data_IF_473480871682
#
_entry.id   IF_473480871682
#
_cell.length_a   1.000
_cell.length_b   1.000
_cell.length_c   1.000
_cell.angle_alpha   90.00
_cell.angle_beta   90.00
_cell.angle_gamma   90.00
#
_symmetry.space_group_name_H-M   'P 1'
#
loop_
_entity.id
_entity.type
_entity.pdbx_description
1 polymer ?
#
# COMPACT_ATOMS: atom_id res chain seq x y z
N UNK A 1 10.42 -40.75 17.88
CA UNK A 1 10.82 -39.72 16.35
C UNK A 1 9.72 -38.94 16.35
N UNK A 2 9.23 -37.64 16.40
CA UNK A 2 7.89 -37.45 15.95
C UNK A 2 8.30 -36.56 14.57
N UNK A 3 6.90 -36.49 13.75
CA UNK A 3 7.13 -36.27 12.20
C UNK A 3 7.05 -34.85 12.20
N UNK A 4 8.11 -34.31 12.18
CA UNK A 4 8.29 -32.88 11.65
C UNK A 4 6.86 -31.92 10.97
N UNK A 5 6.25 -31.29 11.65
CA UNK A 5 5.38 -30.64 11.35
C UNK A 5 5.81 -29.35 10.26
N UNK A 6 5.62 -29.64 8.70
CA UNK A 6 6.20 -28.65 7.85
C UNK A 6 5.36 -27.97 8.02
N UNK A 7 5.84 -26.15 8.15
CA UNK A 7 5.14 -25.30 7.74
C UNK A 7 4.46 -25.11 6.72
N UNK A 8 2.65 -25.04 6.64
CA UNK A 8 2.19 -24.81 5.45
C UNK A 8 2.52 -23.32 5.16
N UNK A 9 2.31 -23.44 3.43
CA UNK A 9 2.43 -22.26 3.17
C UNK A 9 1.16 -21.16 3.03
N UNK A 10 1.75 -19.97 3.79
CA UNK A 10 0.67 -18.97 4.51
C UNK A 10 0.60 -18.43 3.35
N UNK A 11 -0.44 -19.02 2.28
CA UNK A 11 -1.45 -18.08 1.18
C UNK A 11 -1.56 -16.86 2.13
N UNK A 12 -0.99 -15.53 1.47
CA UNK A 12 -0.67 -13.97 1.74
C UNK A 12 -2.58 -13.76 1.70
N UNK A 13 -3.27 -14.12 2.64
CA UNK A 13 -4.61 -13.93 3.65
C UNK A 13 -4.96 -12.64 3.41
N UNK A 14 -6.09 -11.96 3.59
CA UNK A 14 -6.77 -10.27 3.28
C UNK A 14 -6.63 -9.71 4.52
N UNK A 15 -5.53 -9.85 5.89
CA UNK A 15 -5.59 -9.05 7.00
C UNK A 15 -4.26 -8.47 7.64
N UNK A 16 -3.52 -8.14 6.51
CA UNK A 16 -1.63 -8.45 6.63
C UNK A 16 -1.30 -6.90 6.05
N UNK A 17 -1.89 -6.26 6.08
CA UNK A 17 -2.11 -4.07 5.85
C UNK A 17 -1.58 -3.82 7.48
N UNK A 18 -0.42 -4.06 7.76
CA UNK A 18 0.04 -3.19 9.40
C UNK A 18 -0.84 -4.36 10.56
N UNK A 19 -2.08 -5.34 10.35
CA UNK A 19 -3.16 -5.16 11.47
C UNK A 19 -2.85 -6.89 11.24
N UNK A 20 -2.39 -7.90 10.54
CA UNK A 20 -2.08 -9.06 11.14
C UNK A 20 -1.06 -10.09 11.32
N UNK A 21 -0.52 -10.13 12.41
CA UNK A 21 0.17 -10.54 13.79
C UNK A 21 0.00 -10.64 14.95
N UNK A 22 0.87 -9.01 15.10
CA UNK A 22 0.97 -8.73 16.39
C UNK A 22 -0.30 -8.09 17.06
N UNK A 23 -1.30 -7.99 16.55
CA UNK A 23 -2.73 -6.76 17.04
C UNK A 23 -1.93 -5.32 17.94
N UNK A 24 -0.83 -4.67 17.16
CA UNK A 24 -0.02 -4.15 17.46
C UNK A 24 -0.46 -2.68 17.22
N UNK A 25 -0.84 -2.70 15.64
CA UNK A 25 -1.45 -1.04 15.04
C UNK A 25 -2.99 -1.67 14.68
N UNK A 26 -3.91 -1.44 15.97
CA UNK A 26 -4.95 -1.27 15.87
C UNK A 26 -5.33 0.49 15.38
N UNK A 27 -6.42 0.29 14.59
CA UNK A 27 -6.86 2.27 14.43
C UNK A 27 -6.49 2.61 15.56
N UNK A 28 -5.74 3.97 15.33
CA UNK A 28 -5.48 5.08 16.51
C UNK A 28 -6.80 5.09 17.11
N UNK A 29 -8.10 5.22 16.19
CA UNK A 29 -9.21 5.88 16.40
C UNK A 29 -10.19 4.73 17.32
N UNK A 30 -9.39 3.59 17.85
CA UNK A 30 -10.35 2.35 18.12
C UNK A 30 -10.10 2.16 19.71
N UNK A 31 -8.55 2.59 19.64
CA UNK A 31 -7.23 2.60 20.83
C UNK A 31 -6.42 3.46 20.77
N UNK A 32 -7.02 4.75 21.42
CA UNK A 32 -6.25 6.31 21.01
C UNK A 32 -5.11 6.02 22.51
N UNK A 33 -4.98 5.00 23.57
CA UNK A 33 -3.72 4.60 24.39
C UNK A 33 -2.82 4.44 23.97
N UNK A 34 -2.94 3.69 22.75
CA UNK A 34 -1.55 3.32 22.00
C UNK A 34 -0.51 4.07 21.17
N UNK A 35 -1.14 5.68 20.99
CA UNK A 35 -0.44 6.37 20.55
C UNK A 35 1.09 6.93 20.86
N UNK A 36 0.46 6.75 22.97
CA UNK A 36 1.63 7.04 23.04
C UNK A 36 3.11 5.80 23.05
N UNK A 37 2.75 4.47 22.83
CA UNK A 37 3.38 3.40 22.90
C UNK A 37 4.08 3.35 21.70
N UNK A 38 3.95 3.32 20.37
CA UNK A 38 4.84 3.40 19.16
C UNK A 38 4.71 4.57 18.86
N UNK A 39 5.84 4.66 17.80
CA UNK A 39 5.61 5.59 16.41
C UNK A 39 4.69 6.01 15.73
N UNK A 40 4.33 6.45 15.09
CA UNK A 40 3.18 6.79 14.45
C UNK A 40 3.97 6.16 12.77
N UNK A 41 5.08 6.26 12.54
CA UNK A 41 5.67 5.65 11.33
C UNK A 41 6.43 4.63 12.01
N UNK A 42 6.86 3.17 11.42
CA UNK A 42 7.45 2.37 11.59
C UNK A 42 8.93 2.13 10.29
N UNK A 43 9.68 1.67 10.44
CA UNK A 43 10.88 1.34 9.01
C UNK A 43 10.19 0.48 8.22
N UNK A 44 10.87 0.97 6.76
CA UNK A 44 9.31 0.41 5.49
C UNK A 44 9.70 -1.27 5.35
N UNK A 45 11.42 -1.97 6.26
CA UNK A 45 11.29 -2.75 6.00
C UNK A 45 10.70 -3.64 7.11
N UNK A 46 10.09 -3.17 8.00
CA UNK A 46 9.84 -3.89 9.23
C UNK A 46 8.81 -5.28 9.48
N UNK A 47 8.12 -5.43 8.25
CA UNK A 47 7.14 -6.70 8.02
C UNK A 47 7.45 -7.31 6.99
N UNK A 48 8.44 -8.18 6.77
CA UNK A 48 8.61 -9.41 5.68
C UNK A 48 7.45 -9.92 5.26
N UNK A 49 7.00 -10.21 6.70
CA UNK A 49 5.27 -11.41 5.98
C UNK A 49 4.35 -10.51 5.35
N UNK A 50 4.71 -9.15 5.48
CA UNK A 50 3.66 -8.71 4.52
C UNK A 50 4.03 -7.58 3.42
N UNK A 51 4.80 -8.20 2.69
CA UNK A 51 6.07 -7.87 1.83
C UNK A 51 5.16 -8.58 0.44
N UNK A 52 4.28 -7.84 -0.49
CA UNK A 52 3.94 -8.55 -1.50
C UNK A 52 4.58 -9.54 -2.74
N UNK A 53 4.03 -9.65 -3.35
CA UNK A 53 4.95 -10.49 -4.52
C UNK A 53 5.47 -10.45 -5.08
N UNK A 54 5.78 -8.75 -5.28
CA UNK A 54 6.61 -8.17 -5.93
C UNK A 54 7.44 -7.75 -5.24
N UNK A 55 8.29 -7.72 -4.09
CA UNK A 55 9.58 -7.45 -3.11
C UNK A 55 8.81 -5.82 -2.54
N UNK A 56 7.51 -5.64 -2.49
CA UNK A 56 7.10 -3.96 -2.40
C UNK A 56 6.60 -4.37 -0.91
N UNK A 57 7.12 -3.51 -0.07
CA UNK A 57 6.78 -3.36 1.29
C UNK A 57 5.53 -2.78 1.44
N UNK A 58 5.23 -2.44 2.98
CA UNK A 58 4.16 -2.21 3.33
C UNK A 58 3.02 -0.72 2.24
N UNK A 59 2.95 -1.71 1.40
CA UNK A 59 1.45 -1.65 0.47
C UNK A 59 0.33 -1.04 1.43
N UNK A 60 0.20 -1.70 2.18
CA UNK A 60 -1.18 -1.25 3.03
C UNK A 60 -0.83 -0.72 4.48
N UNK A 61 -1.21 0.13 5.01
CA UNK A 61 -0.69 0.92 6.34
C UNK A 61 0.93 1.66 6.07
N UNK A 62 1.34 1.68 7.40
CA UNK A 62 2.33 3.24 7.24
C UNK A 62 2.20 4.04 7.13
N UNK A 63 2.27 4.83 5.75
CA UNK A 63 1.52 5.40 5.45
C UNK A 63 0.61 5.57 4.19
N UNK A 64 -0.44 6.36 4.19
CA UNK A 64 -1.31 6.68 2.77
C UNK A 64 0.15 7.18 2.04
N UNK A 65 0.10 6.60 0.47
CA UNK A 65 0.94 6.69 -0.68
C UNK A 65 0.48 7.66 -2.26
N UNK A 66 0.97 8.88 -1.59
CA UNK A 66 0.41 9.88 -3.13
C UNK A 66 0.84 8.93 -4.37
N UNK A 67 -0.25 9.53 -5.25
CA UNK A 67 -0.16 8.62 -7.04
C UNK A 67 -0.56 10.02 -7.41
N UNK A 68 -0.07 10.15 -9.02
CA UNK A 68 0.23 10.69 -10.23
C UNK A 68 -0.84 11.36 -10.25
N UNK A 69 -2.02 10.69 -10.27
CA UNK A 69 -3.34 10.65 -10.92
C UNK A 69 -4.08 11.44 -10.17
N UNK A 70 -5.07 12.39 -10.72
CA UNK A 70 -6.31 12.94 -10.66
C UNK A 70 -7.60 11.82 -9.54
N UNK A 71 -7.99 12.36 -8.69
CA UNK A 71 -9.05 11.79 -8.00
C UNK A 71 -10.45 12.09 -8.64
N UNK A 72 -11.78 11.00 -9.31
CA UNK A 72 -12.52 10.64 -10.10
C UNK A 72 -12.68 9.64 -9.62
N UNK A 73 -14.25 9.30 -9.10
CA UNK A 73 -15.07 8.39 -8.02
C UNK A 73 -15.46 7.45 -9.22
N UNK A 74 -15.77 8.21 -10.68
CA UNK A 74 -16.20 7.79 -11.92
C UNK A 74 -15.25 7.26 -12.78
N UNK A 75 -14.11 7.46 -12.73
CA UNK A 75 -13.10 7.63 -13.84
C UNK A 75 -13.07 5.84 -14.03
N UNK A 76 -13.44 5.27 -13.30
CA UNK A 76 -13.35 3.80 -13.61
C UNK A 76 -14.41 3.14 -14.62
N UNK A 77 -15.55 3.73 -15.16
CA UNK A 77 -16.52 3.51 -15.98
C UNK A 77 -15.95 4.12 -17.74
N UNK A 78 -15.00 5.05 -17.65
CA UNK A 78 -14.46 5.57 -18.99
C UNK A 78 -13.05 5.29 -19.31
N UNK A 79 -12.44 4.29 -18.13
CA UNK A 79 -10.84 4.54 -18.26
C UNK A 79 -10.62 3.76 -19.28
N UNK A 80 -9.26 4.12 -19.99
CA UNK A 80 -8.43 3.00 -21.18
C UNK A 80 -8.34 1.68 -20.62
N UNK A 81 -8.53 0.69 -21.46
CA UNK A 81 -8.28 -0.43 -21.12
C UNK A 81 -6.49 -0.86 -20.62
N UNK A 82 -5.87 -0.26 -21.53
CA UNK A 82 -4.04 0.13 -21.60
C UNK A 82 -3.52 1.88 -20.89
N UNK A 83 -2.37 1.72 -20.14
CA UNK A 83 -1.87 2.66 -19.35
C UNK A 83 -2.68 4.12 -18.94
N UNK A 84 -3.94 4.02 -18.14
CA UNK A 84 -5.01 4.86 -17.37
C UNK A 84 -4.17 5.78 -16.97
N UNK A 85 -4.26 6.84 -17.36
CA UNK A 85 -3.83 8.17 -16.85
C UNK A 85 -4.07 9.21 -15.48
N UNK A 86 -5.66 8.77 -15.30
CA UNK A 86 -6.43 9.27 -14.81
C UNK A 86 -6.88 10.26 -15.49
N UNK A 87 -8.28 11.05 -14.70
CA UNK A 87 -8.33 12.62 -15.42
C UNK A 87 -7.50 13.29 -16.01
N UNK A 88 -7.53 14.62 -16.81
CA UNK A 88 -6.69 15.46 -17.80
C UNK A 88 -6.57 16.58 -15.98
N UNK A 89 -7.97 16.65 -15.41
CA UNK A 89 -8.19 17.55 -14.67
C UNK A 89 -8.59 17.30 -13.08
N UNK A 90 -8.56 17.75 -11.85
CA UNK A 90 -9.52 17.26 -10.95
C UNK A 90 -8.74 18.35 -9.69
N UNK A 91 -9.26 18.19 -8.35
CA UNK A 91 -9.90 19.20 -7.15
C UNK A 91 -8.89 18.19 -6.04
N UNK A 92 -8.55 17.30 -6.14
CA UNK A 92 -7.70 16.17 -5.64
C UNK A 92 -6.68 15.38 -6.37
N UNK A 93 -5.88 15.23 -5.99
CA UNK A 93 -4.96 13.87 -5.79
C UNK A 93 -5.41 12.35 -5.44
N UNK A 94 -5.20 11.66 -5.99
CA UNK A 94 -5.58 10.08 -5.54
C UNK A 94 -4.38 10.16 -4.30
N UNK A 95 -4.58 9.12 -3.56
CA UNK A 95 -3.88 8.24 -2.66
C UNK A 95 -4.28 6.99 -2.15
N UNK A 96 -3.18 6.11 -1.50
CA UNK A 96 -3.51 4.83 -1.63
C UNK A 96 -2.58 4.39 -0.26
N UNK A 97 -3.12 2.76 -0.38
CA UNK A 97 -2.59 1.88 0.77
C UNK A 97 -2.73 2.52 1.99
N UNK A 98 -3.14 3.37 2.57
CA UNK A 98 -3.75 3.81 3.82
C UNK A 98 -2.51 3.84 4.68
N UNK A 99 -2.83 5.07 5.96
CA UNK A 99 -1.76 5.60 6.81
C UNK A 99 -2.03 4.85 7.88
N UNK A 100 -1.26 5.24 9.29
CA UNK A 100 -1.44 4.59 10.64
C UNK A 100 -2.20 4.92 11.50
N UNK A 101 -2.88 5.92 10.86
CA UNK A 101 -4.22 6.39 11.27
C UNK A 101 -5.51 5.95 11.17
N UNK A 102 -5.35 5.16 9.77
CA UNK A 102 -7.02 4.53 9.36
C UNK A 102 -6.96 3.05 9.60
N UNK A 103 -8.41 3.12 9.76
CA UNK A 103 -9.22 1.66 10.18
C UNK A 103 -9.02 0.43 9.05
N UNK A 104 -9.27 -0.83 9.87
CA UNK A 104 -8.42 -1.62 8.96
C UNK A 104 -9.65 -2.01 7.61
N UNK A 105 -10.83 -1.85 8.02
CA UNK A 105 -11.51 -1.86 7.03
C UNK A 105 -11.39 -0.93 5.87
N UNK A 106 -11.13 0.82 6.21
CA UNK A 106 -10.22 1.37 4.86
C UNK A 106 -9.00 0.59 4.47
N UNK A 107 -8.05 0.00 4.44
CA UNK A 107 -6.55 -0.34 4.38
C UNK A 107 -7.01 -1.56 3.66
N UNK A 108 -8.09 -1.50 2.09
CA UNK A 108 -7.77 -2.14 1.21
C UNK A 108 -7.39 -1.91 -0.11
N UNK A 109 -6.88 -2.94 -0.27
CA UNK A 109 -5.96 -2.85 -2.02
C UNK A 109 -6.33 -2.28 -3.20
N UNK A 110 -7.82 -2.22 -3.16
CA UNK A 110 -8.67 -1.42 -3.80
C UNK A 110 -8.98 -0.06 -3.31
N UNK A 111 -9.07 0.21 -2.30
CA UNK A 111 -9.13 1.56 -1.57
C UNK A 111 -8.87 2.84 -2.30
N UNK A 112 -9.50 3.57 -2.87
CA UNK A 112 -8.90 5.00 -3.67
C UNK A 112 -9.24 6.24 -2.79
N UNK A 113 -8.76 7.02 -2.48
CA UNK A 113 -9.22 8.10 -1.88
C UNK A 113 -8.69 9.42 -2.59
N UNK A 114 -9.35 10.49 -2.55
CA UNK A 114 -8.41 11.91 -3.04
C UNK A 114 -8.40 12.63 -1.92
N UNK A 115 -7.36 13.70 -1.73
CA UNK A 115 -7.52 15.17 -1.04
C UNK A 115 -6.81 16.25 -1.78
N UNK A 116 -6.69 17.37 -1.06
CA UNK A 116 -6.31 18.50 -1.91
C UNK A 116 -4.74 18.04 -2.94
N UNK A 117 -4.58 19.01 -3.61
CA UNK A 117 -2.81 18.47 -4.17
C UNK A 117 -1.93 18.96 -2.72
N UNK A 118 -2.54 20.33 -2.27
CA UNK A 118 -1.30 20.59 -1.11
C UNK A 118 -1.73 20.63 -0.19
N UNK A 119 -1.92 19.03 0.24
CA UNK A 119 -2.18 18.55 2.03
C UNK A 119 -0.88 17.62 2.03
N UNK A 120 -0.47 18.25 3.33
CA UNK A 120 0.57 17.78 4.00
C UNK A 120 0.03 17.26 5.74
N UNK A 121 0.63 16.17 5.28
CA UNK A 121 0.27 15.16 7.02
C UNK A 121 0.88 14.09 7.19
N UNK A 122 1.39 13.91 8.36
CA UNK A 122 2.54 12.83 9.04
C UNK A 122 1.49 11.38 8.65
N UNK A 123 0.54 10.79 8.22
CA UNK A 123 0.12 9.97 7.59
C UNK A 123 0.65 9.89 6.24
N UNK A 124 0.09 10.71 5.23
CA UNK A 124 0.90 10.77 3.83
C UNK A 124 2.30 10.93 3.37
N UNK A 125 2.77 9.49 2.69
CA UNK A 125 3.76 9.33 2.15
C UNK A 125 3.71 9.50 0.58
N UNK A 126 4.86 8.99 -0.09
CA UNK A 126 4.97 8.58 -1.57
C UNK A 126 5.79 7.41 -2.00
N UNK A 127 5.90 6.68 -2.51
CA UNK A 127 6.98 6.17 -3.57
C UNK A 127 6.74 6.87 -5.05
N UNK A 128 8.31 6.39 -5.32
CA UNK A 128 8.65 6.77 -6.64
C UNK A 128 8.88 5.59 -7.54
N UNK A 129 7.87 5.47 -8.78
CA UNK A 129 7.59 4.71 -9.98
C UNK A 129 8.76 5.19 -10.87
N UNK A 130 9.15 4.56 -12.18
CA UNK A 130 10.25 4.87 -13.53
C UNK A 130 9.32 4.00 -14.19
N UNK A 131 9.16 4.38 -15.59
CA UNK A 131 9.35 3.99 -16.88
C UNK A 131 10.51 2.96 -17.19
N UNK A 132 10.28 2.00 -17.41
CA UNK A 132 11.33 1.19 -18.40
C UNK A 132 11.81 1.75 -19.23
N UNK A 133 13.17 2.50 -19.22
CA UNK A 133 13.76 2.37 -20.26
C UNK A 133 14.27 1.01 -21.04
N UNK A 134 14.02 1.41 -22.57
CA UNK A 134 14.36 0.38 -23.40
C UNK A 134 15.55 0.09 -23.37
N UNK A 135 16.64 0.05 -22.70
CA UNK A 135 17.89 -0.01 -22.46
C UNK A 135 18.40 -1.57 -22.05
N UNK A 136 18.61 -2.31 -22.88
CA UNK A 136 19.15 -4.06 -22.82
C UNK A 136 17.87 -4.69 -23.69
N UNK A 137 18.56 -4.78 -25.21
CA UNK A 137 18.34 -6.50 -25.53
C UNK A 137 19.57 -7.33 -24.73
N UNK A 138 19.14 -7.66 -23.49
CA UNK A 138 19.57 -8.88 -22.95
C UNK A 138 19.20 -10.19 -23.85
N UNK A 139 20.11 -10.67 -24.69
CA UNK A 139 18.80 -11.98 -25.74
C UNK A 139 19.42 -13.24 -24.20
N UNK A 140 18.52 -13.43 -23.78
CA UNK A 140 17.89 -14.73 -23.50
C UNK A 140 18.51 -15.31 -23.79
N UNK A 141 19.58 -16.26 -23.10
CA UNK A 141 20.33 -17.49 -23.87
C UNK A 141 18.80 -18.68 -23.83
N UNK A 142 18.46 -18.82 -24.55
CA UNK A 142 17.20 -19.82 -24.44
C UNK A 142 18.16 -21.23 -23.91
N UNK A 143 17.26 -22.26 -23.59
CA UNK A 143 18.06 -23.47 -22.95
C UNK A 143 18.58 -24.50 -23.90
#
# INVERSE_FOLDING_TARGET
>A
MSPGMKPMPIASGHTRANFGRSGISGPVRDRPERLLLYPPIISVDKYEIGVSPYDVFQMAGNVAEWVNDWYDPDYYQTAPDRNPQGPSTGEHRVFRGGGWMDSTPTVRTAQRNGTAPETQANWLGFRCAAGLKNDLTHSIPTP
#
